data_IF_795600153277
#
_entry.id   IF_795600153277
#
_cell.length_a   1.000
_cell.length_b   1.000
_cell.length_c   1.000
_cell.angle_alpha   90.00
_cell.angle_beta   90.00
_cell.angle_gamma   90.00
#
_symmetry.space_group_name_H-M   'P 1'
#
loop_
_entity.id
_entity.type
_entity.pdbx_description
1 polymer ?
#
# COMPACT_ATOMS: atom_id res chain seq x y z
N UNK A 1 13.42 1.95 15.50
CA UNK A 1 13.56 3.07 14.99
C UNK A 1 12.22 3.98 14.40
N UNK A 2 12.35 4.66 14.94
CA UNK A 2 11.27 5.80 14.65
C UNK A 2 11.55 6.93 13.34
N UNK A 3 11.69 6.67 12.19
CA UNK A 3 11.88 7.46 10.92
C UNK A 3 10.92 8.36 11.36
N UNK A 4 11.32 9.64 11.40
CA UNK A 4 10.18 10.70 10.72
C UNK A 4 10.14 10.81 9.61
N UNK A 5 8.56 10.24 9.67
CA UNK A 5 7.84 10.33 8.30
C UNK A 5 8.04 12.20 7.87
N UNK A 6 8.67 12.83 6.90
CA UNK A 6 8.56 13.59 6.35
C UNK A 6 7.16 14.04 5.66
N UNK A 7 6.16 15.15 6.62
CA UNK A 7 4.74 15.35 6.26
C UNK A 7 4.94 15.56 4.63
N UNK A 8 3.81 14.73 4.17
CA UNK A 8 4.17 15.27 2.44
C UNK A 8 2.25 15.84 2.32
N UNK A 9 2.41 16.63 1.41
CA UNK A 9 0.78 17.30 0.68
C UNK A 9 0.88 15.43 -0.43
N UNK A 10 -0.37 15.64 -0.63
CA UNK A 10 -1.38 14.54 -1.65
C UNK A 10 -0.09 15.15 -3.32
N UNK A 11 -0.12 16.11 -3.51
CA UNK A 11 0.73 16.31 -4.82
C UNK A 11 2.07 15.34 -4.42
N UNK A 12 3.02 15.95 -3.49
CA UNK A 12 3.50 15.68 -3.03
C UNK A 12 4.56 13.73 -2.93
N UNK A 13 2.91 13.09 -2.55
CA UNK A 13 3.25 11.59 -2.33
C UNK A 13 2.82 11.52 -4.24
N UNK A 14 2.00 11.44 -4.90
CA UNK A 14 2.07 11.13 -6.03
C UNK A 14 3.20 11.43 -6.74
N UNK A 15 4.15 12.14 -6.38
CA UNK A 15 5.65 12.65 -7.34
C UNK A 15 6.36 11.54 -6.24
N UNK A 16 6.06 10.99 -5.28
CA UNK A 16 7.41 10.26 -3.79
C UNK A 16 7.80 9.31 -4.83
N UNK A 17 8.85 8.45 -5.20
CA UNK A 17 9.76 7.75 -5.23
C UNK A 17 10.55 7.73 -4.50
N UNK A 18 10.77 6.19 -3.57
CA UNK A 18 12.41 6.10 -2.56
C UNK A 18 13.51 5.39 -3.35
N UNK A 19 13.97 4.91 -4.59
CA UNK A 19 14.29 4.59 -5.47
C UNK A 19 14.44 2.74 -4.85
N UNK A 20 13.24 2.23 -4.51
CA UNK A 20 12.69 0.69 -4.22
C UNK A 20 11.85 0.79 -5.00
N UNK A 21 11.44 -0.35 -6.04
CA UNK A 21 10.66 -0.42 -6.74
C UNK A 21 9.50 -1.27 -6.16
N UNK A 22 10.03 -2.12 -5.23
CA UNK A 22 9.45 -3.19 -4.36
C UNK A 22 8.20 -2.53 -2.86
N UNK A 23 9.30 -1.34 -2.50
CA UNK A 23 8.30 -0.74 -1.65
C UNK A 23 7.10 -0.14 -1.66
N UNK A 24 5.68 -0.57 -1.65
CA UNK A 24 4.25 0.55 -1.20
C UNK A 24 4.38 1.14 -0.26
N UNK A 25 3.92 2.34 -0.79
CA UNK A 25 3.50 3.53 0.66
C UNK A 25 1.93 3.63 0.50
N UNK A 26 1.35 4.37 1.38
CA UNK A 26 -0.04 4.54 1.71
C UNK A 26 0.55 6.15 2.11
N UNK A 27 -0.36 7.75 1.97
CA UNK A 27 -0.53 8.52 2.71
C UNK A 27 -1.35 8.69 3.43
N UNK A 28 -1.30 8.62 4.86
CA UNK A 28 -2.17 8.53 6.10
C UNK A 28 -1.57 9.82 6.96
N UNK A 29 -2.75 10.72 6.98
CA UNK A 29 -2.52 11.70 7.64
C UNK A 29 -1.64 12.43 7.53
N UNK A 30 -1.07 13.13 5.84
CA UNK A 30 0.10 13.73 5.59
C UNK A 30 1.11 13.14 5.85
N UNK A 31 1.24 11.70 6.14
CA UNK A 31 2.74 10.79 6.10
C UNK A 31 2.30 9.85 5.76
N UNK A 32 3.71 9.18 5.12
CA UNK A 32 4.10 8.19 4.57
C UNK A 32 3.86 6.83 5.34
N UNK A 33 3.23 5.91 5.24
CA UNK A 33 3.38 4.46 6.08
C UNK A 33 3.70 3.75 4.59
N UNK A 34 4.58 3.10 4.80
CA UNK A 34 4.92 1.46 3.83
C UNK A 34 4.00 0.16 4.61
N UNK A 35 3.78 -0.34 3.54
CA UNK A 35 2.40 -1.34 3.31
C UNK A 35 3.56 -2.30 3.35
N UNK A 36 2.76 -3.25 4.36
CA UNK A 36 3.64 -4.60 4.31
C UNK A 36 3.73 -5.38 3.23
N UNK A 37 4.53 -5.98 2.95
CA UNK A 37 4.07 -7.13 1.58
C UNK A 37 3.28 -8.30 2.18
N UNK A 38 2.14 -8.77 1.20
CA UNK A 38 1.21 -9.51 1.49
C UNK A 38 1.95 -10.96 1.74
N UNK A 39 1.13 -11.50 2.95
CA UNK A 39 1.30 -12.81 3.19
C UNK A 39 0.35 -13.45 2.07
N UNK A 40 0.78 -15.49 2.07
CA UNK A 40 0.64 -16.18 1.14
C UNK A 40 -1.12 -16.10 1.52
N UNK A 41 -1.24 -16.43 2.62
CA UNK A 41 -3.08 -16.69 3.13
C UNK A 41 -3.54 -15.27 3.18
N UNK A 42 -2.88 -14.10 2.87
CA UNK A 42 -3.45 -12.63 2.49
C UNK A 42 -3.71 -13.10 0.51
N UNK A 43 -2.91 -13.31 -0.18
CA UNK A 43 -3.27 -13.46 -1.13
C UNK A 43 -4.38 -14.33 -1.39
N UNK A 44 -4.10 -15.44 -1.08
CA UNK A 44 -5.20 -16.63 -0.97
C UNK A 44 -6.91 -16.22 -0.37
N UNK A 45 -6.82 -15.14 0.44
CA UNK A 45 -8.13 -14.87 0.82
C UNK A 45 -8.62 -13.46 -0.24
N UNK A 46 -7.85 -12.75 -0.99
CA UNK A 46 -7.94 -11.79 -2.12
C UNK A 46 -8.80 -12.48 -3.29
N UNK A 47 -7.74 -13.24 -3.72
CA UNK A 47 -8.22 -14.45 -4.78
C UNK A 47 -9.62 -14.96 -4.85
N UNK A 48 -10.05 -15.32 -3.47
CA UNK A 48 -11.60 -16.22 -3.22
C UNK A 48 -12.07 -15.05 -3.70
N UNK A 49 -12.34 -13.91 -2.52
CA UNK A 49 -12.90 -12.93 -2.57
C UNK A 49 -13.19 -11.93 -4.26
N UNK A 50 -12.00 -11.97 -5.02
CA UNK A 50 -12.27 -11.82 -6.31
C UNK A 50 -12.89 -12.56 -6.94
N UNK A 51 -13.02 -13.75 -6.88
CA UNK A 51 -14.29 -14.99 -7.43
C UNK A 51 -15.38 -14.75 -7.32
N UNK A 52 -15.14 -14.84 -5.96
CA UNK A 52 -16.96 -14.37 -5.63
C UNK A 52 -17.69 -13.21 -5.59
N UNK A 53 -17.00 -12.29 -5.81
CA UNK A 53 -17.56 -10.85 -6.82
C UNK A 53 -17.46 -10.85 -7.86
N UNK A 54 -16.70 -11.30 -8.78
CA UNK A 54 -16.99 -11.63 -10.03
C UNK A 54 -17.82 -12.27 -10.65
N UNK A 55 -18.38 -13.57 -9.84
CA UNK A 55 -19.43 -14.38 -9.98
C UNK A 55 -20.63 -13.98 -10.00
N UNK A 56 -20.90 -12.55 -9.06
CA UNK A 56 -22.15 -11.78 -8.55
C UNK A 56 -22.74 -10.79 -9.91
N UNK A 57 -22.02 -11.27 -10.79
CA UNK A 57 -22.20 -9.71 -11.69
C UNK A 57 -22.36 -10.87 -12.75
#
# INVERSE_FOLDING_TARGET
MNAVTKLLTFEQFLDFDNGNELDEYELVDGRLALMPEPSELHEEILEFLSFMFELAY
#
